data_IF_124200033648
#
_entry.id   IF_124200033648
#
_cell.length_a   1.000
_cell.length_b   1.000
_cell.length_c   1.000
_cell.angle_alpha   90.00
_cell.angle_beta   90.00
_cell.angle_gamma   90.00
#
_symmetry.space_group_name_H-M   'P 1'
#
loop_
_entity.id
_entity.type
_entity.pdbx_description
1 polymer ?
#
# COMPACT_ATOMS: atom_id res chain seq x y z
N UNK A 1 -90.38 3.14 94.84
CA UNK A 1 -88.54 2.60 94.35
C UNK A 1 -88.54 1.79 93.30
N UNK A 2 -89.67 1.26 92.63
CA UNK A 2 -89.56 -0.40 91.74
C UNK A 2 -89.03 0.28 90.53
N UNK A 3 -89.50 1.35 90.24
CA UNK A 3 -89.30 1.86 88.37
C UNK A 3 -87.64 2.12 88.32
N UNK A 4 -87.01 2.75 88.91
CA UNK A 4 -85.60 3.05 88.68
C UNK A 4 -85.18 1.57 88.85
N UNK A 5 -85.44 0.67 89.72
CA UNK A 5 -84.70 -0.57 89.84
C UNK A 5 -84.53 -1.26 88.61
N UNK A 6 -85.65 -1.57 87.82
CA UNK A 6 -86.19 -1.85 87.38
C UNK A 6 -85.86 -1.71 85.41
N UNK A 7 -85.54 -0.65 85.42
CA UNK A 7 -85.35 0.30 84.20
C UNK A 7 -83.66 1.06 84.02
N UNK A 8 -83.56 1.28 85.31
CA UNK A 8 -81.80 1.60 85.15
C UNK A 8 -81.06 1.49 84.05
N UNK A 9 -80.69 0.25 83.66
CA UNK A 9 -79.96 -0.23 82.46
C UNK A 9 -80.64 0.61 80.91
N UNK A 10 -82.08 0.43 80.83
CA UNK A 10 -82.57 1.21 79.70
C UNK A 10 -82.13 2.95 79.86
N UNK A 11 -82.40 3.25 80.96
CA UNK A 11 -82.03 4.88 81.30
C UNK A 11 -80.39 4.85 81.05
N UNK A 12 -79.13 4.36 81.44
CA UNK A 12 -78.52 4.49 81.35
C UNK A 12 -77.53 3.76 79.65
N UNK A 13 -78.29 2.72 78.87
CA UNK A 13 -78.14 2.86 77.51
C UNK A 13 -78.71 3.26 76.57
N UNK A 14 -80.00 4.88 77.25
CA UNK A 14 -80.43 5.68 76.31
C UNK A 14 -79.28 6.98 76.48
N UNK A 15 -78.78 7.21 77.43
CA UNK A 15 -77.78 8.24 77.70
C UNK A 15 -76.52 7.58 76.98
N UNK A 16 -75.68 6.85 77.25
CA UNK A 16 -74.82 6.23 76.47
C UNK A 16 -75.20 6.40 75.01
N UNK A 17 -76.47 5.67 74.48
CA UNK A 17 -76.50 5.90 73.00
C UNK A 17 -76.87 7.36 72.56
N UNK A 18 -77.26 8.65 73.20
CA UNK A 18 -77.75 9.80 72.90
C UNK A 18 -76.08 10.38 72.86
N UNK A 19 -75.39 10.08 74.21
CA UNK A 19 -73.80 10.39 73.89
C UNK A 19 -73.14 10.28 72.62
N UNK A 20 -72.92 8.94 72.29
CA UNK A 20 -72.99 8.43 70.95
C UNK A 20 -72.86 9.06 70.23
N UNK A 21 -74.73 9.18 69.85
CA UNK A 21 -75.18 10.07 68.63
C UNK A 21 -74.58 11.13 68.48
N UNK A 22 -74.34 12.55 69.92
CA UNK A 22 -74.13 13.38 69.25
C UNK A 22 -72.65 13.82 69.14
N UNK A 23 -71.80 12.44 69.87
CA UNK A 23 -70.13 12.67 69.37
C UNK A 23 -70.17 12.30 67.61
N UNK A 24 -71.03 11.09 67.01
CA UNK A 24 -71.21 11.18 65.72
C UNK A 24 -71.69 12.13 64.87
N UNK A 25 -71.91 12.97 65.53
CA UNK A 25 -72.61 14.18 64.72
C UNK A 25 -71.86 15.11 64.40
N UNK A 26 -70.69 15.34 66.04
CA UNK A 26 -69.89 16.53 65.82
C UNK A 26 -68.67 16.21 65.63
N UNK A 27 -67.84 14.94 65.45
CA UNK A 27 -66.86 14.38 64.53
C UNK A 27 -66.45 14.91 63.37
N UNK A 28 -67.90 15.05 62.39
CA UNK A 28 -67.05 15.40 60.71
C UNK A 28 -66.74 16.85 60.68
N UNK A 29 -67.56 17.72 61.42
CA UNK A 29 -66.89 19.25 61.93
C UNK A 29 -65.59 19.68 61.82
N UNK A 30 -65.34 18.70 63.41
CA UNK A 30 -63.81 19.18 63.91
C UNK A 30 -62.77 18.15 62.43
N UNK A 31 -63.29 16.96 62.20
CA UNK A 31 -62.19 16.51 61.12
C UNK A 31 -62.30 17.41 59.40
N UNK A 32 -62.82 18.23 59.50
CA UNK A 32 -63.20 19.00 58.04
C UNK A 32 -62.40 20.40 58.68
N UNK A 33 -62.30 20.81 59.67
CA UNK A 33 -61.05 22.17 60.50
C UNK A 33 -60.13 21.43 60.19
N UNK A 34 -59.27 20.23 60.74
CA UNK A 34 -58.41 19.76 60.74
C UNK A 34 -58.09 19.33 59.48
N UNK A 35 -58.59 18.89 58.62
CA UNK A 35 -58.11 18.98 57.04
C UNK A 35 -57.80 20.15 56.51
N UNK A 36 -58.80 21.48 56.82
CA UNK A 36 -58.53 22.83 55.93
C UNK A 36 -57.11 22.85 56.64
N UNK A 37 -57.20 22.99 58.31
CA UNK A 37 -55.61 23.52 58.75
C UNK A 37 -54.16 23.14 57.97
N UNK A 38 -54.45 21.56 57.83
CA UNK A 38 -53.72 20.74 57.38
C UNK A 38 -53.51 20.99 55.91
N UNK A 39 -53.98 21.55 55.05
CA UNK A 39 -53.88 21.79 53.45
C UNK A 39 -53.82 23.71 54.18
N UNK A 40 -53.96 24.00 54.93
CA UNK A 40 -53.29 25.57 54.52
C UNK A 40 -51.49 25.37 55.16
N UNK A 41 -51.39 24.82 56.13
CA UNK A 41 -50.11 24.27 56.40
C UNK A 41 -49.12 23.73 55.16
N UNK A 42 -49.76 22.52 54.40
CA UNK A 42 -48.76 21.95 53.11
C UNK A 42 -48.60 23.19 52.06
N UNK A 43 -49.72 23.91 51.93
CA UNK A 43 -49.70 25.46 51.07
C UNK A 43 -48.70 26.29 51.50
N UNK A 44 -48.50 26.79 52.54
CA UNK A 44 -47.55 27.34 53.07
C UNK A 44 -46.28 27.08 53.55
N UNK A 45 -45.74 25.98 53.35
CA UNK A 45 -44.65 25.12 53.12
C UNK A 45 -44.16 24.95 51.76
N UNK A 46 -45.26 24.04 50.18
CA UNK A 46 -45.17 23.96 49.52
C UNK A 46 -45.57 24.66 48.51
N UNK A 47 -45.82 25.99 48.99
CA UNK A 47 -46.71 26.80 47.75
C UNK A 47 -45.71 27.69 47.33
N UNK A 48 -45.27 27.79 46.85
CA UNK A 48 -44.73 28.87 45.46
C UNK A 48 -43.34 29.34 45.17
N UNK A 49 -42.25 28.18 46.30
CA UNK A 49 -40.77 28.83 46.10
C UNK A 49 -40.31 27.33 45.14
N UNK A 50 -40.86 26.51 44.57
CA UNK A 50 -40.22 25.75 43.69
C UNK A 50 -39.75 26.55 42.66
N UNK A 51 -38.25 27.18 42.34
CA UNK A 51 -37.58 27.87 41.56
C UNK A 51 -37.37 26.67 40.03
N UNK A 52 -38.22 27.37 39.21
CA UNK A 52 -38.23 25.89 38.00
C UNK A 52 -37.17 26.22 37.70
N UNK A 53 -36.37 24.79 37.61
CA UNK A 53 -35.28 24.11 37.10
C UNK A 53 -34.42 24.92 35.93
N UNK A 54 -34.07 26.02 35.92
CA UNK A 54 -33.02 26.34 34.62
C UNK A 54 -31.87 25.16 34.14
N UNK A 55 -32.59 24.90 32.75
CA UNK A 55 -31.48 23.84 32.12
C UNK A 55 -30.34 24.18 32.24
N UNK A 56 -29.14 23.71 32.25
CA UNK A 56 -27.81 24.08 32.49
C UNK A 56 -27.64 24.33 31.13
N UNK A 57 -26.73 25.31 30.61
CA UNK A 57 -26.60 25.09 29.60
C UNK A 57 -25.57 24.17 29.12
N UNK A 58 -25.33 23.48 27.99
CA UNK A 58 -24.58 22.31 27.82
C UNK A 58 -23.81 22.64 26.00
N UNK A 59 -24.24 24.11 25.94
CA UNK A 59 -23.28 24.68 24.51
C UNK A 59 -21.87 24.67 24.32
N UNK A 60 -20.92 24.82 25.31
CA UNK A 60 -19.56 24.09 25.34
C UNK A 60 -19.68 23.03 25.24
N UNK A 61 -20.29 22.15 25.75
CA UNK A 61 -19.71 20.53 25.85
C UNK A 61 -20.24 20.23 24.68
N UNK A 62 -21.76 20.46 23.89
CA UNK A 62 -21.65 19.87 22.42
C UNK A 62 -20.81 20.56 21.37
N UNK A 63 -19.95 21.81 21.77
CA UNK A 63 -18.76 21.79 20.59
C UNK A 63 -17.46 21.20 20.66
N UNK A 64 -17.41 20.66 22.07
CA UNK A 64 -16.41 19.86 22.44
C UNK A 64 -16.28 18.50 21.44
N UNK A 65 -17.59 17.56 21.82
CA UNK A 65 -18.09 16.66 21.02
C UNK A 65 -17.93 16.59 19.77
N UNK A 66 -18.92 17.66 19.10
CA UNK A 66 -18.87 17.88 17.54
C UNK A 66 -16.71 18.44 16.77
N UNK A 67 -15.52 19.05 18.02
CA UNK A 67 -14.60 19.31 17.30
C UNK A 67 -14.27 17.53 17.54
N UNK A 68 -14.47 16.78 18.57
CA UNK A 68 -14.00 15.51 18.30
C UNK A 68 -14.74 14.22 17.36
N UNK A 69 -15.74 14.74 17.10
CA UNK A 69 -16.30 13.78 15.88
C UNK A 69 -15.86 14.34 14.35
N UNK A 70 -15.38 15.89 14.34
CA UNK A 70 -14.99 15.99 13.24
C UNK A 70 -13.30 15.38 13.10
N UNK A 71 -13.73 14.11 12.23
CA UNK A 71 -12.58 13.59 11.72
C UNK A 71 -11.31 14.13 10.84
N UNK A 72 -10.43 14.92 11.77
CA UNK A 72 -9.21 15.82 11.60
C UNK A 72 -8.32 15.09 10.99
N UNK A 73 -7.93 15.34 9.57
CA UNK A 73 -6.45 14.23 9.17
C UNK A 73 -5.67 15.08 9.25
N UNK A 74 -5.11 15.06 10.48
CA UNK A 74 -3.77 15.61 11.20
C UNK A 74 -2.58 15.02 10.14
N UNK A 75 -2.18 15.45 9.61
CA UNK A 75 -0.68 15.04 9.21
C UNK A 75 0.43 15.78 9.64
N UNK A 76 1.19 15.15 10.77
CA UNK A 76 2.00 15.32 11.82
C UNK A 76 3.80 15.88 10.76
N UNK A 77 3.52 15.36 9.75
CA UNK A 77 4.80 14.63 8.68
C UNK A 77 4.78 15.76 7.38
N UNK A 78 4.28 16.88 7.48
CA UNK A 78 4.20 17.62 6.27
C UNK A 78 5.66 18.66 6.14
N UNK A 79 5.47 19.71 5.01
CA UNK A 79 6.50 20.67 4.89
C UNK A 79 7.48 21.39 5.84
N UNK A 80 6.75 21.44 7.14
CA UNK A 80 7.69 21.88 8.48
C UNK A 80 8.09 21.05 9.38
N UNK A 81 7.81 19.54 9.11
CA UNK A 81 8.11 18.79 9.95
C UNK A 81 8.68 18.97 11.05
N UNK A 82 7.31 19.87 11.77
CA UNK A 82 7.56 19.94 13.73
C UNK A 82 7.58 18.82 14.37
N UNK A 83 7.61 17.98 14.19
CA UNK A 83 7.63 16.83 14.86
C UNK A 83 8.97 15.67 14.81
N UNK A 84 9.66 15.58 13.60
CA UNK A 84 10.87 14.68 13.03
C UNK A 84 11.60 15.43 12.52
N UNK A 85 12.74 16.23 13.31
CA UNK A 85 14.16 16.93 12.55
C UNK A 85 14.46 16.78 11.02
N UNK A 86 14.14 17.48 10.16
CA UNK A 86 14.78 17.36 8.52
C UNK A 86 16.10 16.58 8.58
N UNK A 87 16.24 15.55 7.87
CA UNK A 87 17.47 14.74 7.77
C UNK A 87 18.52 16.01 7.00
N UNK A 88 19.39 16.60 7.11
CA UNK A 88 20.18 16.66 5.84
C UNK A 88 21.71 15.98 5.71
N UNK A 89 21.83 15.91 4.31
CA UNK A 89 22.24 14.88 3.68
C UNK A 89 23.39 15.55 2.98
N UNK A 90 24.98 14.90 3.62
CA UNK A 90 26.38 15.55 2.50
C UNK A 90 25.88 14.68 1.48
N UNK A 91 26.02 15.36 0.31
CA UNK A 91 26.39 14.62 -1.54
C UNK A 91 27.82 14.49 -1.18
N UNK A 92 28.21 13.72 -2.41
CA UNK A 92 29.83 13.46 -2.60
C UNK A 92 30.28 14.44 -3.46
N UNK A 93 29.31 15.48 -4.04
CA UNK A 93 29.80 16.92 -4.17
C UNK A 93 30.35 17.89 -2.89
N UNK A 94 30.17 17.49 -2.44
CA UNK A 94 30.24 18.87 -0.44
C UNK A 94 28.90 19.74 -0.88
N UNK A 95 28.07 19.03 -1.06
CA UNK A 95 27.12 20.42 -1.01
C UNK A 95 26.06 19.07 -0.21
N UNK A 96 24.79 19.83 0.76
CA UNK A 96 24.04 19.75 1.35
C UNK A 96 22.61 19.32 0.56
N UNK A 97 22.03 18.10 0.97
CA UNK A 97 21.04 17.92 0.21
C UNK A 97 19.33 17.38 1.75
N UNK A 98 18.64 18.79 1.61
CA UNK A 98 17.27 18.28 2.81
C UNK A 98 16.54 16.86 2.25
N UNK A 99 16.04 16.13 3.03
CA UNK A 99 15.19 15.31 2.66
C UNK A 99 14.06 15.69 3.85
N UNK A 100 13.18 16.19 2.67
CA UNK A 100 12.06 16.55 3.19
C UNK A 100 10.81 15.01 3.38
N UNK A 101 11.16 14.13 2.28
CA UNK A 101 9.34 13.15 2.12
C UNK A 101 10.21 11.90 2.44
N UNK A 102 11.65 11.98 2.48
CA UNK A 102 12.05 10.33 2.09
C UNK A 102 12.45 9.85 1.46
N UNK A 103 11.69 10.47 -0.10
CA UNK A 103 11.91 9.47 -1.43
C UNK A 103 12.85 10.27 -1.81
N UNK A 104 13.70 11.46 -1.94
CA UNK A 104 14.59 12.13 -1.81
C UNK A 104 15.81 11.15 -1.73
N UNK A 105 15.94 10.22 -1.65
CA UNK A 105 16.72 9.25 -0.78
C UNK A 105 16.80 7.33 -1.17
N UNK A 106 17.71 6.60 -1.27
CA UNK A 106 17.24 5.00 -1.20
C UNK A 106 16.43 5.06 -2.97
N UNK A 107 16.18 3.78 -2.87
CA UNK A 107 15.80 2.88 -3.76
C UNK A 107 14.47 4.12 -4.75
N UNK A 108 13.94 5.23 -3.85
CA UNK A 108 13.08 6.32 -4.43
C UNK A 108 13.81 7.40 -4.89
N UNK A 109 14.87 7.51 -4.63
CA UNK A 109 15.84 8.46 -5.42
C UNK A 109 16.08 7.91 -6.77
N UNK A 110 16.16 6.41 -7.14
CA UNK A 110 16.95 6.20 -8.68
C UNK A 110 16.09 6.00 -9.75
N UNK A 111 16.49 6.62 -10.65
CA UNK A 111 15.60 7.14 -12.36
C UNK A 111 15.84 6.18 -13.39
N UNK A 112 15.36 5.51 -13.41
CA UNK A 112 15.38 4.94 -14.90
C UNK A 112 15.41 5.46 -15.82
N UNK A 113 16.92 5.03 -16.62
CA UNK A 113 17.41 5.92 -17.54
C UNK A 113 17.15 5.11 -19.08
N UNK A 114 17.09 3.83 -18.94
CA UNK A 114 17.46 3.40 -20.22
C UNK A 114 16.35 1.76 -19.63
N UNK A 115 15.59 1.00 -20.52
CA UNK A 115 15.85 -0.06 -20.60
C UNK A 115 15.56 -1.33 -21.85
N UNK A 116 16.90 -2.04 -22.05
CA UNK A 116 16.88 -2.45 -23.33
C UNK A 116 16.60 -4.13 -23.18
N UNK A 117 15.55 -4.89 -23.93
CA UNK A 117 15.32 -6.24 -24.02
C UNK A 117 16.82 -7.14 -24.46
N UNK A 118 17.00 -8.08 -23.48
CA UNK A 118 18.06 -8.96 -23.98
C UNK A 118 17.74 -10.25 -25.13
N UNK A 119 18.13 -10.45 -25.68
CA UNK A 119 17.80 -11.22 -26.80
C UNK A 119 18.61 -12.56 -26.89
N UNK A 120 18.07 -13.80 -27.42
CA UNK A 120 18.55 -15.38 -27.72
C UNK A 120 18.06 -15.20 -28.98
N UNK A 121 19.22 -15.30 -29.93
CA UNK A 121 18.86 -15.34 -31.22
C UNK A 121 19.94 -16.82 -31.40
N UNK A 122 19.60 -17.27 -32.80
CA UNK A 122 19.75 -18.44 -33.03
C UNK A 122 19.98 -18.34 -34.50
N UNK A 123 20.93 -18.20 -35.48
CA UNK A 123 20.98 -17.63 -36.64
C UNK A 123 21.81 -19.19 -37.39
N UNK A 124 21.38 -19.43 -38.38
CA UNK A 124 22.18 -20.84 -39.83
C UNK A 124 23.54 -19.52 -39.96
N UNK A 125 24.65 -20.03 -39.49
CA UNK A 125 26.17 -19.54 -40.65
C UNK A 125 26.28 -20.04 -42.03
N UNK A 126 26.46 -21.44 -42.26
CA UNK A 126 27.15 -22.40 -43.00
C UNK A 126 26.84 -23.53 -43.05
N UNK A 127 27.45 -24.54 -43.93
CA UNK A 127 27.81 -25.70 -44.14
C UNK A 127 28.94 -25.79 -44.50
N UNK A 128 29.50 -27.04 -43.78
CA UNK A 128 30.88 -27.46 -43.95
C UNK A 128 30.92 -28.67 -44.16
N UNK A 129 31.79 -28.84 -44.92
CA UNK A 129 32.56 -30.32 -45.13
C UNK A 129 31.74 -31.53 -45.63
N UNK A 130 32.06 -32.61 -45.57
CA UNK A 130 31.74 -33.52 -46.13
C UNK A 130 31.91 -35.15 -45.37
N UNK A 131 31.01 -35.61 -44.08
CA UNK A 131 29.87 -35.85 -44.49
C UNK A 131 29.34 -33.79 -43.90
N UNK A 132 28.30 -33.29 -44.09
CA UNK A 132 27.51 -31.99 -44.31
C UNK A 132 27.40 -31.59 -42.57
N UNK A 133 28.41 -30.68 -42.04
CA UNK A 133 28.11 -29.83 -41.00
C UNK A 133 27.38 -29.05 -40.89
N UNK A 134 26.62 -28.54 -40.15
CA UNK A 134 26.31 -27.36 -39.69
C UNK A 134 27.05 -26.28 -39.08
N UNK A 135 27.00 -25.10 -38.85
CA UNK A 135 27.47 -23.89 -38.25
C UNK A 135 26.55 -23.29 -38.18
N UNK A 136 25.94 -23.18 -36.97
CA UNK A 136 24.77 -22.72 -35.71
C UNK A 136 25.53 -21.48 -35.34
N UNK A 137 25.29 -20.21 -34.99
CA UNK A 137 25.58 -19.27 -34.07
C UNK A 137 24.41 -19.22 -32.94
N UNK A 138 24.82 -18.98 -31.65
CA UNK A 138 23.82 -18.79 -30.73
C UNK A 138 24.44 -17.38 -29.90
N UNK A 139 23.74 -16.24 -30.03
CA UNK A 139 23.63 -15.13 -28.73
C UNK A 139 23.12 -15.52 -27.76
N UNK A 140 23.53 -15.17 -26.96
CA UNK A 140 22.57 -15.48 -25.26
C UNK A 140 23.07 -14.01 -24.54
N UNK A 141 22.40 -12.87 -24.66
CA UNK A 141 22.67 -11.66 -24.43
C UNK A 141 21.91 -11.53 -22.55
N UNK A 142 21.36 -12.34 -21.77
CA UNK A 142 21.83 -12.66 -20.79
C UNK A 142 22.21 -13.30 -19.46
N UNK A 143 22.94 -13.65 -20.63
CA UNK A 143 24.73 -13.52 -19.51
C UNK A 143 25.97 -12.42 -19.48
N UNK A 144 26.45 -12.23 -18.72
CA UNK A 144 27.39 -11.12 -18.50
C UNK A 144 28.32 -11.63 -19.16
N UNK A 145 28.98 -10.21 -20.21
CA UNK A 145 29.91 -10.84 -21.12
C UNK A 145 31.15 -11.30 -19.54
N UNK A 146 31.91 -12.27 -19.49
CA UNK A 146 32.96 -12.20 -18.85
C UNK A 146 34.07 -11.27 -18.79
N UNK A 147 34.59 -10.63 -17.62
CA UNK A 147 35.90 -9.41 -17.92
C UNK A 147 37.11 -10.20 -18.68
N UNK A 148 37.29 -11.91 -18.94
CA UNK A 148 38.44 -11.96 -19.91
C UNK A 148 37.76 -12.73 -20.96
N UNK A 149 36.80 -12.67 -21.33
CA UNK A 149 35.70 -12.79 -22.38
C UNK A 149 35.68 -11.93 -23.37
N UNK A 150 37.12 -10.92 -23.77
CA UNK A 150 37.16 -10.05 -24.82
C UNK A 150 36.08 -10.91 -25.97
N UNK A 151 35.53 -10.07 -26.65
CA UNK A 151 34.60 -9.93 -27.96
C UNK A 151 34.80 -11.67 -28.99
N UNK A 152 34.88 -12.28 -28.78
CA UNK A 152 35.11 -13.38 -29.80
C UNK A 152 34.05 -14.49 -29.59
N UNK A 153 32.95 -13.75 -29.63
CA UNK A 153 31.80 -15.16 -29.87
C UNK A 153 31.74 -15.18 -31.71
N UNK A 154 32.85 -15.66 -32.39
CA UNK A 154 32.55 -16.42 -33.62
C UNK A 154 32.46 -17.77 -32.94
N UNK A 155 30.98 -17.80 -33.13
CA UNK A 155 30.18 -19.13 -33.22
C UNK A 155 31.95 -20.00 -32.87
N UNK A 156 32.31 -20.86 -32.07
CA UNK A 156 32.35 -22.29 -31.77
C UNK A 156 31.31 -22.77 -32.48
N UNK A 157 31.02 -23.64 -33.67
CA UNK A 157 30.71 -25.03 -33.47
C UNK A 157 31.05 -25.79 -32.80
N UNK A 158 30.19 -26.23 -31.98
CA UNK A 158 30.02 -27.42 -30.50
C UNK A 158 30.50 -28.41 -31.81
N UNK A 159 31.27 -29.04 -31.63
CA UNK A 159 31.23 -30.65 -30.70
C UNK A 159 30.80 -31.06 -29.69
N UNK A 160 29.49 -31.22 -29.41
CA UNK A 160 29.18 -31.74 -27.90
C UNK A 160 29.83 -31.25 -26.78
N UNK A 161 29.44 -29.78 -26.57
CA UNK A 161 29.72 -29.44 -24.96
C UNK A 161 29.03 -28.17 -24.58
N UNK A 162 28.41 -28.81 -23.59
CA UNK A 162 27.79 -27.96 -22.28
C UNK A 162 26.39 -26.83 -22.52
N UNK A 163 25.71 -26.63 -21.95
CA UNK A 163 24.37 -26.06 -21.63
C UNK A 163 23.65 -26.36 -22.81
N UNK A 164 23.88 -25.82 -23.83
CA UNK A 164 22.98 -25.51 -24.44
C UNK A 164 23.21 -26.46 -26.54
N UNK A 165 22.88 -28.10 -25.89
CA UNK A 165 22.99 -28.97 -27.02
C UNK A 165 22.12 -28.55 -28.10
N UNK A 166 22.24 -27.94 -28.58
CA UNK A 166 21.41 -27.79 -30.24
C UNK A 166 21.45 -29.23 -30.93
N UNK A 167 20.51 -29.51 -31.04
CA UNK A 167 20.34 -30.77 -32.26
C UNK A 167 19.59 -30.56 -33.62
N UNK A 168 20.60 -30.37 -34.32
CA UNK A 168 19.74 -30.68 -35.39
C UNK A 168 18.86 -31.71 -35.69
N UNK A 169 17.54 -31.60 -36.16
CA UNK A 169 16.38 -32.43 -35.68
C UNK A 169 16.17 -33.24 -37.65
N UNK A 170 16.19 -31.97 -38.59
CA UNK A 170 15.57 -31.88 -39.73
C UNK A 170 16.33 -31.10 -41.04
N UNK A 171 16.34 -31.16 -42.14
CA UNK A 171 17.19 -30.47 -42.89
C UNK A 171 16.01 -30.43 -44.04
N UNK A 172 15.93 -29.18 -44.40
CA UNK A 172 14.80 -29.08 -45.49
C UNK A 172 15.49 -28.43 -46.84
N UNK A 173 15.48 -29.05 -47.60
CA UNK A 173 15.70 -28.41 -48.96
C UNK A 173 16.68 -29.65 -50.24
N UNK A 174 16.21 -29.94 -50.89
CA UNK A 174 17.01 -30.96 -52.00
C UNK A 174 18.40 -30.70 -52.13
N UNK A 175 19.28 -30.25 -51.50
CA UNK A 175 20.80 -30.03 -51.60
C UNK A 175 21.09 -30.01 -50.01
N UNK A 176 21.58 -30.52 -48.92
CA UNK A 176 22.48 -30.53 -48.14
C UNK A 176 23.21 -29.55 -47.59
N UNK A 177 24.09 -29.29 -49.03
CA UNK A 177 25.28 -27.84 -48.75
C UNK A 177 24.13 -26.60 -48.78
N UNK A 178 22.99 -26.66 -49.10
CA UNK A 178 22.16 -24.96 -49.34
C UNK A 178 21.23 -25.48 -48.34
N UNK A 179 20.91 -25.90 -47.76
CA UNK A 179 19.45 -25.92 -46.67
C UNK A 179 18.63 -24.95 -47.06
N UNK A 180 17.60 -24.41 -47.22
CA UNK A 180 16.14 -24.24 -46.91
C UNK A 180 16.04 -23.62 -45.71
N UNK A 181 15.66 -24.22 -44.88
CA UNK A 181 15.53 -24.23 -43.91
C UNK A 181 16.38 -25.62 -42.50
N UNK A 182 16.47 -25.35 -41.38
CA UNK A 182 16.63 -26.14 -40.11
C UNK A 182 16.02 -26.46 -39.68
N UNK A 183 15.40 -27.38 -39.13
CA UNK A 183 14.68 -27.62 -37.85
C UNK A 183 16.19 -27.91 -36.44
N UNK A 184 15.31 -27.18 -35.35
CA UNK A 184 17.00 -27.13 -34.39
C UNK A 184 15.58 -27.58 -33.27
N UNK A 185 16.48 -29.07 -31.86
CA UNK A 185 15.91 -28.88 -30.68
C UNK A 185 17.20 -27.99 -29.97
N UNK A 186 16.09 -27.62 -29.40
CA UNK A 186 17.34 -27.14 -28.12
C UNK A 186 16.75 -28.31 -26.46
N UNK A 187 17.78 -28.31 -25.99
CA UNK A 187 17.60 -29.52 -25.07
C UNK A 187 16.44 -29.19 -23.62
N UNK A 188 16.33 -27.51 -23.75
CA UNK A 188 14.95 -27.12 -22.68
C UNK A 188 13.58 -27.11 -23.56
N UNK A 189 13.83 -27.29 -24.57
CA UNK A 189 12.46 -27.02 -25.39
C UNK A 189 11.93 -28.10 -26.22
N UNK A 190 10.50 -28.62 -26.45
CA UNK A 190 9.94 -29.50 -26.76
C UNK A 190 9.60 -29.53 -28.19
N UNK A 191 9.46 -29.09 -28.66
CA UNK A 191 9.41 -28.27 -29.96
C UNK A 191 10.51 -27.71 -30.61
N UNK A 192 10.54 -28.76 -32.27
CA UNK A 192 11.77 -27.71 -33.01
C UNK A 192 11.57 -26.38 -33.74
N UNK A 193 12.73 -25.70 -33.37
CA UNK A 193 12.53 -24.19 -33.80
C UNK A 193 12.77 -24.46 -35.39
N UNK A 194 12.33 -24.07 -35.95
CA UNK A 194 13.29 -23.46 -37.88
C UNK A 194 13.34 -22.22 -37.50
N UNK A 195 15.20 -22.73 -38.10
CA UNK A 195 15.83 -21.49 -38.39
C UNK A 195 16.30 -21.49 -40.18
N UNK A 196 16.47 -20.40 -40.42
CA UNK A 196 16.74 -20.42 -42.00
C UNK A 196 18.21 -19.32 -42.77
N UNK A 197 18.57 -19.17 -43.29
CA UNK A 197 19.90 -18.20 -43.73
C UNK A 197 19.68 -16.60 -43.33
N UNK A 198 17.60 -16.51 -44.17
CA UNK A 198 17.22 -15.24 -44.45
C UNK A 198 16.69 -14.97 -42.99
N UNK A 199 16.36 -16.00 -42.00
CA UNK A 199 15.51 -15.37 -40.65
C UNK A 199 15.68 -16.83 -39.80
N UNK A 200 17.02 -15.73 -38.83
CA UNK A 200 17.25 -16.40 -37.89
C UNK A 200 15.66 -16.84 -36.49
N UNK A 201 15.72 -17.14 -35.54
CA UNK A 201 14.85 -17.07 -34.76
C UNK A 201 15.48 -16.23 -33.20
N UNK A 202 14.82 -15.77 -33.26
CA UNK A 202 15.10 -14.23 -32.26
C UNK A 202 14.12 -14.40 -30.89
N UNK A 203 14.32 -14.45 -30.17
CA UNK A 203 13.21 -13.96 -28.80
C UNK A 203 13.50 -13.46 -27.35
N UNK A 204 13.19 -12.60 -26.61
CA UNK A 204 13.53 -12.08 -25.24
C UNK A 204 13.73 -12.67 -24.80
N UNK A 205 14.27 -13.02 -23.68
CA UNK A 205 14.63 -13.59 -22.79
C UNK A 205 14.99 -12.86 -21.36
N UNK A 206 14.95 -10.87 -21.47
CA UNK A 206 15.05 -10.89 -20.38
C UNK A 206 15.24 -9.07 -20.22
N UNK A 207 15.16 -8.40 -19.64
CA UNK A 207 15.79 -7.16 -19.71
C UNK A 207 16.75 -6.79 -19.02
N UNK A 208 17.30 -5.62 -19.71
CA UNK A 208 18.79 -5.05 -18.78
C UNK A 208 17.93 -3.67 -18.73
N UNK A 209 18.23 -3.07 -17.49
CA UNK A 209 18.41 -1.79 -17.48
C UNK A 209 19.49 -0.75 -17.08
N UNK A 210 19.11 0.54 -17.32
CA UNK A 210 20.56 1.55 -16.56
C UNK A 210 19.77 2.47 -15.96
N UNK A 211 20.22 2.43 -14.41
CA UNK A 211 19.73 3.34 -13.51
C UNK A 211 20.59 4.49 -13.28
N UNK A 212 20.32 5.48 -12.82
CA UNK A 212 20.58 6.93 -12.21
C UNK A 212 20.19 7.22 -10.66
N UNK A 213 21.10 7.15 -9.78
CA UNK A 213 21.29 7.97 -8.50
C UNK A 213 21.18 9.21 -8.48
N UNK A 214 20.03 9.60 -8.15
CA UNK A 214 19.60 11.45 -8.38
C UNK A 214 20.48 12.22 -7.51
N UNK A 215 20.78 11.51 -6.04
CA UNK A 215 21.80 12.39 -5.19
C UNK A 215 23.34 12.07 -5.65
N UNK A 216 23.26 11.07 -6.05
CA UNK A 216 24.66 11.09 -6.49
C UNK A 216 25.48 11.37 -7.84
N UNK A 217 24.27 11.05 -8.57
CA UNK A 217 24.30 11.23 -10.21
C UNK A 217 25.08 10.03 -10.93
N UNK A 218 25.50 8.94 -10.00
CA UNK A 218 26.18 8.08 -10.63
C UNK A 218 25.63 7.01 -11.32
N UNK A 219 25.75 6.92 -12.43
CA UNK A 219 25.09 5.91 -13.32
C UNK A 219 25.18 4.75 -13.33
N UNK A 220 24.66 3.59 -12.96
CA UNK A 220 24.73 1.94 -13.14
C UNK A 220 23.81 1.66 -14.73
N UNK A 221 25.08 0.77 -15.48
CA UNK A 221 24.52 0.49 -16.52
C UNK A 221 24.66 -0.83 -16.88
N UNK A 222 23.78 -1.31 -18.01
CA UNK A 222 23.54 -3.01 -17.83
C UNK A 222 22.94 -3.89 -16.64
N UNK A 223 22.74 -3.57 -15.55
CA UNK A 223 22.02 -3.78 -14.47
C UNK A 223 20.87 -5.33 -14.60
N UNK A 224 20.97 -6.13 -14.52
CA UNK A 224 19.84 -7.15 -14.13
C UNK A 224 19.76 -7.76 -13.49
N UNK A 225 18.53 -8.74 -13.09
CA UNK A 225 17.91 -9.26 -12.43
C UNK A 225 18.61 -10.02 -11.73
N UNK A 226 18.73 -9.75 -10.39
CA UNK A 226 19.33 -10.29 -9.12
C UNK A 226 21.09 -9.79 -8.87
N UNK A 227 21.14 -8.40 -9.79
CA UNK A 227 22.40 -7.75 -9.53
C UNK A 227 22.05 -6.77 -8.13
N UNK A 228 23.06 -6.49 -7.45
CA UNK A 228 22.84 -5.82 -6.14
C UNK A 228 23.17 -4.41 -5.91
N UNK A 229 23.00 -3.69 -5.86
CA UNK A 229 22.88 -2.50 -5.63
C UNK A 229 23.09 -1.05 -4.21
N UNK A 230 24.18 -0.75 -3.98
CA UNK A 230 24.15 0.09 -2.72
C UNK A 230 23.63 0.81 -3.21
N UNK A 231 23.05 1.96 -2.46
CA UNK A 231 22.96 3.45 -2.60
C UNK A 231 22.49 3.81 -1.08
N UNK A 232 23.30 5.08 -0.69
CA UNK A 232 23.93 5.85 0.85
C UNK A 232 24.22 4.64 1.37
N UNK A 233 23.48 3.87 2.60
CA UNK A 233 23.38 3.16 3.50
C UNK A 233 23.26 1.82 3.02
N UNK A 234 22.05 1.54 2.56
CA UNK A 234 21.62 0.50 1.86
C UNK A 234 21.75 -0.05 0.74
N UNK A 235 21.72 -1.05 0.67
CA UNK A 235 21.36 -2.40 -0.41
C UNK A 235 20.29 -3.24 -0.88
N UNK A 236 20.33 -3.06 -2.12
CA UNK A 236 19.39 -3.42 -2.71
C UNK A 236 18.85 -4.41 -3.45
N UNK A 237 18.60 -5.59 -4.01
CA UNK A 237 17.99 -6.26 -4.93
C UNK A 237 17.17 -6.38 -6.03
N UNK A 238 17.92 -6.22 -7.62
CA UNK A 238 16.77 -6.07 -8.58
C UNK A 238 16.27 -7.29 -8.75
N UNK A 239 14.69 -7.14 -8.42
CA UNK A 239 13.79 -8.57 -8.33
C UNK A 239 13.67 -8.73 -9.66
N UNK A 240 13.07 -7.65 -10.08
CA UNK A 240 12.70 -7.81 -12.01
C UNK A 240 12.50 -6.50 -12.08
N UNK A 241 12.80 -6.95 -13.81
CA UNK A 241 13.06 -5.50 -14.93
C UNK A 241 11.92 -6.37 -16.03
N UNK A 242 11.15 -5.24 -16.24
CA UNK A 242 10.04 -4.78 -17.39
C UNK A 242 10.48 -4.24 -18.59
N UNK A 243 9.59 -4.54 -19.16
CA UNK A 243 9.83 -3.20 -20.50
C UNK A 243 9.47 -1.68 -19.78
N UNK A 244 8.99 -1.37 -18.85
CA UNK A 244 8.38 -0.43 -18.36
C UNK A 244 8.77 0.45 -17.08
N UNK A 245 9.45 -0.96 -16.37
CA UNK A 245 9.81 -0.86 -14.85
C UNK A 245 10.85 -1.56 -13.96
N UNK A 246 11.14 -1.08 -13.17
CA UNK A 246 12.55 -1.54 -12.25
C UNK A 246 11.92 -2.06 -10.92
N UNK A 247 11.81 -3.01 -10.45
CA UNK A 247 11.66 -3.81 -8.86
C UNK A 247 12.82 -3.41 -8.06
N UNK A 248 12.82 -3.37 -7.48
CA UNK A 248 14.04 -2.70 -6.61
C UNK A 248 13.54 -2.97 -5.19
N UNK A 249 14.39 -4.12 -4.22
CA UNK A 249 14.04 -4.84 -2.62
C UNK A 249 15.41 -4.28 -2.34
N UNK A 250 15.02 -3.71 -1.55
CA UNK A 250 15.75 -3.36 0.09
C UNK A 250 16.64 -4.65 0.70
N UNK A 251 17.60 -4.95 0.82
CA UNK A 251 17.66 -5.88 1.55
C UNK A 251 17.77 -6.19 3.33
N UNK A 252 17.29 -5.21 3.90
CA UNK A 252 17.27 -5.01 5.15
C UNK A 252 15.95 -5.83 5.57
N UNK A 253 14.86 -5.29 4.98
CA UNK A 253 12.89 -5.46 5.00
C UNK A 253 12.55 -5.85 3.95
N UNK A 254 13.20 -6.15 3.24
CA UNK A 254 12.82 -6.84 1.64
C UNK A 254 10.85 -5.64 1.27
N UNK A 255 11.41 -4.54 1.59
CA UNK A 255 10.45 -3.64 0.94
C UNK A 255 10.78 -3.64 -0.55
N UNK A 256 9.18 -3.51 -1.23
CA UNK A 256 10.12 -3.29 -2.82
C UNK A 256 9.46 -2.21 -3.23
N UNK A 257 10.21 -1.23 -4.37
CA UNK A 257 10.13 -0.12 -5.16
C UNK A 257 9.93 -0.45 -6.28
N UNK A 258 9.41 0.33 -6.87
CA UNK A 258 8.58 0.23 -8.15
C UNK A 258 9.36 1.43 -8.87
N UNK A 259 10.20 1.37 -9.78
CA UNK A 259 10.65 2.55 -10.48
C UNK A 259 9.94 2.56 -11.78
N UNK A 260 9.28 3.24 -12.33
CA UNK A 260 8.95 3.52 -13.72
C UNK A 260 9.77 3.91 -14.74
N UNK A 261 9.83 3.68 -16.10
CA UNK A 261 10.53 4.00 -16.94
C UNK A 261 9.46 4.82 -18.42
N UNK A 262 9.63 5.77 -18.52
CA UNK A 262 8.73 6.53 -19.35
C UNK A 262 9.95 6.86 -20.78
N UNK A 263 9.91 6.19 -21.66
CA UNK A 263 11.11 6.25 -22.75
C UNK A 263 10.83 7.65 -23.70
N UNK A 264 9.65 7.96 -23.19
CA UNK A 264 9.02 9.88 -23.84
C UNK A 264 10.33 10.76 -23.31
N UNK A 265 9.74 10.80 -22.05
CA UNK A 265 10.52 11.80 -20.81
C UNK A 265 11.56 12.32 -20.91
N UNK A 266 12.76 11.59 -21.73
CA UNK A 266 13.96 12.00 -22.52
C UNK A 266 14.17 12.55 -24.13
N UNK A 267 12.63 12.08 -25.01
CA UNK A 267 12.92 12.75 -26.41
C UNK A 267 12.51 14.18 -25.66
N UNK A 268 11.65 14.98 -24.95
CA UNK A 268 11.45 16.15 -25.25
C UNK A 268 11.93 16.97 -23.96
N UNK A 269 13.30 16.66 -23.62
CA UNK A 269 14.29 16.99 -22.94
C UNK A 269 15.40 17.60 -23.84
N UNK A 270 15.52 16.54 -25.23
CA UNK A 270 17.10 17.25 -26.22
C UNK A 270 16.06 18.19 -27.12
N UNK A 271 14.41 18.23 -27.40
CA UNK A 271 14.38 19.42 -28.11
C UNK A 271 13.89 20.74 -27.91
N UNK A 272 14.10 21.09 -26.52
CA UNK A 272 13.94 22.35 -25.52
C UNK A 272 15.69 23.40 -25.57
N UNK A 273 16.69 22.41 -25.86
CA UNK A 273 17.63 22.60 -25.68
C UNK A 273 18.48 23.23 -27.14
N UNK A 274 17.57 23.09 -28.51
CA UNK A 274 17.47 23.60 -29.68
C UNK A 274 16.80 24.89 -30.22
N UNK A 275 15.92 24.73 -29.20
CA UNK A 275 15.20 26.03 -29.75
C UNK A 275 15.30 27.48 -28.79
N UNK A 276 16.53 27.29 -27.75
CA UNK A 276 16.83 28.68 -27.24
C UNK A 276 17.99 29.37 -28.13
N UNK A 277 18.34 29.03 -29.09
CA UNK A 277 19.39 29.98 -29.83
C UNK A 277 18.56 30.59 -30.89
N UNK A 278 17.93 31.31 -31.05
CA UNK A 278 17.47 32.18 -31.86
C UNK A 278 17.53 33.69 -31.24
#
# INVERSE_FOLDING_TARGET
MDFLKKHYEKIILSLVLLGGAAAAALMPMQLSEERGRLEEQRQQWFGDRVNKFQPTDLSTNALVVKRAQTNNDVQLALQHNVFNPVRWLRRPDGGVMKVSTGDEIGAQAVTVSNIQPLRFVIAYERAIGDPVRYEISVLNELEKPAPDKRLLAKGQTSRFGRENEIQVRDVQGPDPANPVALQVLLNKERDPITISAQKPYERIVGFAADLVYEPTKTPRKGVRKGDKLTFGDETYNIVAINEREVVLSASSNQKQTVRRFDPNARAGADTNAASSNK
#
